data_IF_458153060527
#
_entry.id   IF_458153060527
#
_cell.length_a   1.000
_cell.length_b   1.000
_cell.length_c   1.000
_cell.angle_alpha   90.00
_cell.angle_beta   90.00
_cell.angle_gamma   90.00
#
_symmetry.space_group_name_H-M   'P 1'
#
loop_
_entity.id
_entity.type
_entity.pdbx_description
1 polymer ?
#
# COMPACT_ATOMS: atom_id res chain seq x y z
N UNK A 1 -6.44 92.08 -6.35
CA UNK A 1 -6.56 90.00 -5.13
C UNK A 1 -7.01 89.29 -6.25
N UNK A 2 -5.52 88.55 -6.79
CA UNK A 2 -5.67 87.16 -7.66
C UNK A 2 -6.16 85.62 -6.27
N UNK A 3 -6.94 85.36 -6.05
CA UNK A 3 -7.37 83.49 -5.76
C UNK A 3 -6.55 82.96 -6.89
N UNK A 4 -5.56 82.03 -5.81
CA UNK A 4 -5.21 80.62 -6.26
C UNK A 4 -6.43 79.83 -5.71
N UNK A 5 -6.41 78.94 -6.83
CA UNK A 5 -7.07 78.21 -6.65
C UNK A 5 -6.04 77.15 -6.37
N UNK A 6 -5.97 76.07 -5.43
CA UNK A 6 -5.26 74.80 -5.08
C UNK A 6 -5.98 73.67 -5.27
N UNK A 7 -5.91 73.29 -6.59
CA UNK A 7 -6.46 71.53 -6.70
C UNK A 7 -5.82 70.64 -6.21
N UNK A 8 -6.45 70.18 -4.76
CA UNK A 8 -5.67 68.92 -4.43
C UNK A 8 -6.10 67.37 -5.55
N UNK A 9 -4.99 66.76 -6.16
CA UNK A 9 -5.28 65.66 -6.60
C UNK A 9 -5.10 64.42 -5.32
N UNK A 10 -6.17 64.06 -4.91
CA UNK A 10 -6.22 62.50 -3.76
C UNK A 10 -6.24 61.19 -5.22
N UNK A 11 -4.94 61.15 -5.26
CA UNK A 11 -4.95 59.48 -6.03
C UNK A 11 -5.45 58.49 -4.78
N UNK A 12 -6.58 57.73 -5.45
CA UNK A 12 -7.24 56.77 -4.83
C UNK A 12 -6.54 55.23 -5.86
N UNK A 13 -5.22 55.25 -5.02
CA UNK A 13 -4.97 53.38 -4.91
C UNK A 13 -5.71 52.21 -4.39
N UNK A 14 -6.38 51.96 -5.75
CA UNK A 14 -7.45 50.79 -5.65
C UNK A 14 -6.52 49.38 -5.70
N UNK A 15 -6.28 49.07 -4.43
CA UNK A 15 -5.55 47.63 -4.20
C UNK A 15 -6.48 46.38 -5.07
N UNK A 16 -6.30 46.50 -6.07
CA UNK A 16 -7.04 44.93 -6.39
C UNK A 16 -6.35 43.42 -5.58
N UNK A 17 -6.80 43.10 -4.64
CA UNK A 17 -6.80 41.88 -4.01
C UNK A 17 -6.86 41.05 -4.88
N UNK A 18 -6.16 40.49 -6.08
CA UNK A 18 -6.23 39.12 -6.43
C UNK A 18 -6.20 37.98 -5.61
N UNK A 19 -7.49 37.52 -5.62
CA UNK A 19 -7.56 36.78 -4.51
C UNK A 19 -7.25 35.54 -5.22
N UNK A 20 -6.10 34.75 -5.73
CA UNK A 20 -6.05 33.72 -6.27
C UNK A 20 -6.37 32.28 -5.30
N UNK A 21 -7.54 32.16 -5.54
CA UNK A 21 -7.83 30.56 -5.48
C UNK A 21 -7.24 30.11 -6.01
N UNK A 22 -5.90 29.50 -5.25
CA UNK A 22 -5.57 27.93 -5.67
C UNK A 22 -7.18 27.21 -5.97
N UNK A 23 -6.91 27.05 -7.13
CA UNK A 23 -8.26 25.73 -7.19
C UNK A 23 -7.38 24.35 -7.18
N UNK A 24 -7.59 24.19 -5.64
CA UNK A 24 -6.85 22.80 -5.46
C UNK A 24 -7.14 21.97 -6.58
N UNK A 25 -7.06 21.44 -7.57
CA UNK A 25 -7.57 20.31 -8.41
C UNK A 25 -8.03 19.01 -7.69
N UNK A 26 -9.31 18.60 -7.43
CA UNK A 26 -10.31 17.75 -6.52
C UNK A 26 -9.17 16.15 -7.01
N UNK A 27 -8.62 16.20 -5.54
CA UNK A 27 -8.22 14.75 -5.61
C UNK A 27 -8.49 13.42 -6.16
N UNK A 28 -8.09 12.55 -6.77
CA UNK A 28 -8.66 11.71 -7.76
C UNK A 28 -9.27 10.67 -6.25
N UNK A 29 -8.17 10.65 -5.94
CA UNK A 29 -8.46 9.39 -5.08
C UNK A 29 -9.37 9.78 -3.59
N UNK A 30 -10.80 9.25 -3.29
CA UNK A 30 -11.50 9.98 -2.55
C UNK A 30 -11.51 9.22 -1.52
N UNK A 31 -11.42 9.77 0.02
CA UNK A 31 -11.57 9.02 1.23
C UNK A 31 -12.81 9.42 2.09
N UNK A 32 -13.51 9.82 1.27
CA UNK A 32 -14.92 10.21 2.27
C UNK A 32 -15.88 9.18 2.21
N UNK A 33 -15.26 7.50 1.22
CA UNK A 33 -16.73 6.95 1.02
C UNK A 33 -15.56 5.28 1.38
N UNK A 34 -16.43 4.51 0.98
CA UNK A 34 -15.92 3.19 0.85
C UNK A 34 -15.40 2.85 -0.16
N UNK A 35 -14.14 2.72 -0.14
CA UNK A 35 -13.38 2.40 -1.53
C UNK A 35 -13.25 1.11 -2.20
N UNK A 36 -14.22 0.90 -2.91
CA UNK A 36 -14.44 -0.60 -3.67
C UNK A 36 -13.85 -0.42 -5.03
N UNK A 37 -13.19 -2.21 -5.35
CA UNK A 37 -13.04 -2.66 -6.27
C UNK A 37 -12.78 -1.65 -7.55
N UNK A 38 -14.07 -1.09 -7.72
CA UNK A 38 -14.99 -0.33 -9.12
C UNK A 38 -14.05 0.90 -8.49
N UNK A 39 -14.53 1.56 -7.69
CA UNK A 39 -13.74 3.09 -7.54
C UNK A 39 -12.13 2.76 -7.76
N UNK A 40 -11.01 2.14 -7.20
CA UNK A 40 -10.39 1.36 -7.39
C UNK A 40 -9.91 1.73 -9.18
N UNK A 41 -10.71 0.63 -9.97
CA UNK A 41 -10.36 0.37 -11.07
C UNK A 41 -10.24 1.92 -11.63
N UNK A 42 -11.46 2.86 -11.70
CA UNK A 42 -11.60 4.19 -12.07
C UNK A 42 -10.31 4.98 -12.06
N UNK A 43 -10.44 5.27 -10.20
CA UNK A 43 -9.49 6.15 -10.12
C UNK A 43 -7.54 5.58 -11.13
N UNK A 44 -7.54 4.11 -11.11
CA UNK A 44 -6.64 3.86 -11.43
C UNK A 44 -6.35 4.28 -12.79
N UNK A 45 -7.50 4.45 -13.78
CA UNK A 45 -7.27 4.80 -15.41
C UNK A 45 -7.52 6.51 -15.25
N UNK A 46 -8.00 6.86 -14.34
CA UNK A 46 -7.88 8.42 -14.40
C UNK A 46 -6.09 8.86 -13.72
N UNK A 47 -5.70 8.27 -12.96
CA UNK A 47 -4.24 8.34 -12.59
C UNK A 47 -3.50 8.39 -13.94
N UNK A 48 -3.51 7.31 -14.21
CA UNK A 48 -2.74 6.95 -15.76
C UNK A 48 -3.48 7.83 -16.90
N UNK A 49 -4.78 8.63 -17.28
CA UNK A 49 -4.61 9.20 -17.81
C UNK A 49 -3.89 11.18 -17.77
N UNK A 50 -4.18 11.08 -15.83
CA UNK A 50 -3.52 12.43 -15.75
C UNK A 50 -2.09 12.78 -15.55
N UNK A 51 -1.64 11.47 -15.46
CA UNK A 51 -0.25 11.42 -14.89
C UNK A 51 0.81 10.33 -16.09
N UNK A 52 0.26 10.55 -16.92
CA UNK A 52 0.83 9.92 -18.05
C UNK A 52 2.34 10.10 -18.51
N UNK A 53 2.84 10.76 -17.88
CA UNK A 53 4.34 10.70 -18.30
C UNK A 53 5.43 10.84 -17.14
N UNK A 54 4.16 10.67 -15.95
CA UNK A 54 4.94 10.05 -14.29
C UNK A 54 4.74 8.72 -14.14
N UNK A 55 3.80 8.16 -14.35
CA UNK A 55 3.14 6.85 -13.98
C UNK A 55 3.15 5.59 -15.31
N UNK A 56 3.06 4.68 -14.84
CA UNK A 56 2.74 3.38 -16.08
C UNK A 56 1.87 2.39 -15.17
N UNK A 57 0.97 1.97 -15.44
CA UNK A 57 -0.43 0.66 -14.86
C UNK A 57 0.24 -0.46 -15.63
N UNK A 58 0.34 -1.46 -14.90
CA UNK A 58 0.46 -3.03 -15.15
C UNK A 58 -0.76 -3.67 -14.48
N UNK A 59 -1.52 -4.64 -15.58
CA UNK A 59 -2.10 -5.76 -14.96
C UNK A 59 -1.13 -7.03 -14.71
N UNK A 60 -0.97 -6.99 -13.52
CA UNK A 60 0.32 -8.05 -13.28
C UNK A 60 -0.34 -9.31 -12.69
N UNK A 61 -1.80 -9.84 -12.97
CA UNK A 61 -2.63 -10.95 -12.69
C UNK A 61 -3.98 -10.59 -12.40
N UNK A 62 -4.36 -12.07 -12.23
CA UNK A 62 -6.02 -11.56 -11.78
C UNK A 62 -6.25 -12.45 -10.18
N UNK A 63 -7.63 -12.22 -9.54
CA UNK A 63 -7.74 -12.98 -8.68
C UNK A 63 -8.34 -14.34 -8.94
N UNK A 64 -8.51 -15.16 -7.99
CA UNK A 64 -9.77 -16.22 -8.78
C UNK A 64 -10.90 -16.27 -9.25
N UNK A 65 -11.32 -15.23 -9.21
CA UNK A 65 -12.89 -14.95 -9.45
C UNK A 65 -12.58 -13.53 -10.88
N UNK A 66 -11.34 -13.23 -11.38
CA UNK A 66 -10.94 -12.43 -12.66
C UNK A 66 -10.97 -11.36 -12.48
N UNK A 67 -10.84 -10.98 -11.33
CA UNK A 67 -10.53 -9.43 -10.88
C UNK A 67 -9.21 -9.15 -11.16
N UNK A 68 -8.92 -8.10 -12.00
CA UNK A 68 -7.65 -7.69 -12.55
C UNK A 68 -6.59 -7.06 -11.29
N UNK A 69 -5.34 -7.65 -10.82
CA UNK A 69 -4.90 -6.93 -10.00
C UNK A 69 -3.65 -5.79 -10.95
N UNK A 70 -3.26 -4.50 -10.21
CA UNK A 70 -3.34 -3.86 -11.33
C UNK A 70 -1.41 -3.37 -9.95
N UNK A 71 -0.28 -2.90 -10.73
CA UNK A 71 0.76 -2.05 -10.51
C UNK A 71 1.00 -1.46 -10.87
N UNK A 72 1.07 -0.18 -10.18
CA UNK A 72 1.23 1.19 -10.73
C UNK A 72 2.99 1.62 -10.28
N UNK A 73 3.29 1.59 -11.17
CA UNK A 73 5.02 2.52 -11.52
C UNK A 73 5.04 3.66 -11.71
N UNK A 74 5.41 4.16 -10.85
CA UNK A 74 6.06 5.95 -10.88
C UNK A 74 7.60 6.06 -11.20
N UNK A 75 8.05 6.77 -12.02
CA UNK A 75 9.42 7.00 -12.39
C UNK A 75 9.85 5.68 -13.21
N UNK A 76 10.77 6.03 -14.28
CA UNK A 76 11.92 5.36 -15.17
C UNK A 76 12.89 4.62 -14.87
N UNK A 77 13.50 4.79 -13.08
CA UNK A 77 14.85 4.21 -13.09
C UNK A 77 14.98 2.50 -12.60
N UNK A 78 15.63 2.47 -13.36
CA UNK A 78 16.09 0.81 -13.05
C UNK A 78 15.93 -0.17 -11.69
N UNK A 79 16.81 0.56 -10.96
CA UNK A 79 16.00 0.28 -9.24
C UNK A 79 14.46 0.80 -8.83
N UNK A 80 14.04 -0.41 -7.66
CA UNK A 80 12.63 -0.10 -7.34
C UNK A 80 12.59 -0.48 -5.81
N UNK A 81 11.95 0.41 -5.13
CA UNK A 81 11.38 0.04 -4.07
C UNK A 81 9.71 -0.72 -4.62
N UNK A 82 9.03 -1.87 -3.64
CA UNK A 82 7.58 -2.38 -3.46
C UNK A 82 6.89 -2.03 -2.71
N UNK A 83 5.55 -1.25 -2.92
CA UNK A 83 4.21 -0.79 -2.05
C UNK A 83 3.02 -1.97 -2.25
N UNK A 84 2.78 -2.32 -0.78
CA UNK A 84 1.68 -3.16 -1.21
C UNK A 84 0.53 -2.62 -0.30
N UNK A 85 -0.93 -2.83 -0.50
CA UNK A 85 -1.58 -3.07 0.03
C UNK A 85 -2.87 -3.83 -0.02
N UNK A 86 -4.22 -3.87 1.02
CA UNK A 86 -5.15 -5.25 0.61
C UNK A 86 -4.95 -6.85 0.72
N UNK A 87 -3.61 -7.18 1.34
CA UNK A 87 -3.47 -8.60 1.08
C UNK A 87 -4.48 -9.06 1.75
N UNK A 88 -5.46 -8.39 3.11
CA UNK A 88 -6.61 -8.79 3.66
C UNK A 88 -7.45 -8.46 2.83
N UNK A 89 -9.10 -9.04 2.91
CA UNK A 89 -10.27 -8.47 2.19
C UNK A 89 -10.45 -6.67 3.38
N UNK A 90 -10.89 -7.62 4.69
CA UNK A 90 -10.62 -6.26 5.35
C UNK A 90 -10.04 -5.09 6.03
N UNK A 91 -8.92 -4.83 4.63
CA UNK A 91 -7.99 -4.34 5.02
C UNK A 91 -7.69 -2.95 3.88
N UNK A 92 -8.79 -3.05 3.71
CA UNK A 92 -8.97 -1.85 2.13
C UNK A 92 -8.26 -0.63 2.17
N UNK A 93 -8.72 -0.26 3.21
CA UNK A 93 -8.36 1.63 3.97
C UNK A 93 -6.40 1.58 3.29
N UNK A 94 -5.96 -0.04 3.29
CA UNK A 94 -4.28 0.53 3.00
C UNK A 94 -4.71 0.21 1.48
N UNK A 95 -5.38 0.03 0.71
CA UNK A 95 -5.58 0.42 -0.96
C UNK A 95 -5.84 1.89 -1.45
N UNK A 96 -6.81 2.66 -0.65
CA UNK A 96 -7.00 3.89 -0.40
C UNK A 96 -5.38 4.52 0.48
N UNK A 97 -5.33 4.25 1.40
CA UNK A 97 -3.58 4.49 1.61
C UNK A 97 -2.68 4.60 0.53
N UNK A 98 -2.18 3.84 -0.13
CA UNK A 98 -1.17 3.42 -1.60
C UNK A 98 -1.76 4.58 -2.51
N UNK A 99 -3.01 3.93 -2.91
CA UNK A 99 -3.65 4.87 -4.31
C UNK A 99 -3.43 6.40 -3.76
N UNK A 100 -3.96 7.25 -2.80
CA UNK A 100 -3.46 8.00 -2.35
C UNK A 100 -1.76 8.74 -2.46
N UNK A 101 -1.02 7.61 -1.92
CA UNK A 101 0.72 7.77 -2.38
C UNK A 101 0.91 7.89 -4.01
N UNK A 102 0.63 7.02 -4.78
CA UNK A 102 0.46 6.73 -6.04
C UNK A 102 0.26 8.32 -7.11
N UNK A 103 -0.99 8.57 -6.42
CA UNK A 103 -1.62 9.71 -6.94
C UNK A 103 -0.68 11.52 -6.34
N UNK A 104 -0.31 11.55 -5.11
CA UNK A 104 0.98 12.03 -4.14
C UNK A 104 2.14 12.63 -5.14
N UNK A 105 2.95 11.14 -5.69
CA UNK A 105 4.00 10.63 -5.83
C UNK A 105 4.27 11.35 -7.01
N UNK A 106 3.25 10.70 -8.14
CA UNK A 106 3.26 11.88 -9.06
C UNK A 106 2.69 12.95 -9.49
N UNK A 107 1.95 13.87 -8.51
CA UNK A 107 1.97 15.03 -8.36
C UNK A 107 2.91 15.84 -8.47
N UNK A 108 3.76 15.36 -6.99
CA UNK A 108 4.96 15.65 -6.87
C UNK A 108 6.16 15.58 -7.56
N UNK A 109 5.75 14.57 -8.54
CA UNK A 109 7.18 14.81 -10.02
C UNK A 109 6.82 15.27 -10.65
N UNK A 110 5.10 15.54 -11.46
CA UNK A 110 4.95 16.78 -12.47
C UNK A 110 5.52 17.55 -11.70
N UNK A 111 5.13 18.68 -10.63
CA UNK A 111 5.77 19.81 -10.03
C UNK A 111 6.83 19.70 -10.10
N UNK A 112 8.03 19.01 -10.66
CA UNK A 112 9.31 18.97 -11.08
C UNK A 112 10.09 18.46 -9.92
N UNK A 113 9.97 18.09 -8.53
CA UNK A 113 10.29 17.56 -7.59
C UNK A 113 10.77 16.07 -8.09
N UNK A 114 11.47 15.88 -8.55
CA UNK A 114 11.72 14.35 -8.58
C UNK A 114 13.05 13.16 -8.06
N UNK A 115 12.30 13.24 -6.75
CA UNK A 115 12.84 12.68 -5.60
C UNK A 115 13.76 11.00 -5.85
N UNK A 116 13.03 10.87 -6.90
CA UNK A 116 13.53 8.96 -7.24
C UNK A 116 14.60 8.59 -7.83
N UNK A 117 15.44 9.94 -8.43
CA UNK A 117 16.35 9.53 -9.04
C UNK A 117 17.04 8.55 -10.15
N UNK A 118 17.60 7.70 -9.73
CA UNK A 118 18.05 5.99 -10.39
C UNK A 118 16.84 5.04 -10.25
N UNK A 119 15.93 5.20 -9.20
CA UNK A 119 14.97 4.67 -8.96
C UNK A 119 13.27 4.76 -9.62
N UNK A 120 12.32 3.33 -9.04
CA UNK A 120 11.20 3.87 -9.11
C UNK A 120 9.98 3.43 -7.52
N UNK A 121 9.25 3.46 -8.12
CA UNK A 121 8.30 3.28 -6.83
C UNK A 121 7.19 2.24 -7.58
N UNK A 122 6.87 0.86 -7.30
CA UNK A 122 6.03 0.32 -7.64
C UNK A 122 4.84 -0.43 -6.38
N UNK A 123 3.94 0.04 -6.39
CA UNK A 123 2.45 0.17 -6.09
C UNK A 123 1.70 -0.91 -6.11
N UNK A 124 0.84 -2.12 -5.56
CA UNK A 124 0.30 -3.00 -5.67
C UNK A 124 -0.87 -2.77 -4.62
N UNK A 125 -1.76 -1.41 -5.24
CA UNK A 125 -2.44 -0.64 -4.28
C UNK A 125 -3.69 -2.58 -3.37
N UNK A 126 -4.22 -2.92 -4.15
CA UNK A 126 -5.10 -4.27 -4.02
C UNK A 126 -4.67 -5.62 -4.61
N UNK A 127 -3.77 -6.17 -3.66
CA UNK A 127 -3.87 -7.16 -4.22
C UNK A 127 -4.85 -8.86 -3.92
N UNK A 128 -5.88 -7.93 -2.87
CA UNK A 128 -6.99 -9.01 -2.96
C UNK A 128 -8.18 -8.49 -2.92
N UNK A 129 -8.94 -8.59 -4.49
CA UNK A 129 -9.68 -7.60 -4.96
C UNK A 129 -11.08 -8.66 -4.20
N UNK A 130 -11.12 -10.12 -4.56
CA UNK A 130 -12.06 -10.44 -4.19
C UNK A 130 -12.42 -10.63 -2.43
N UNK A 131 -11.11 -10.65 -1.81
CA UNK A 131 -11.63 -10.50 -0.57
C UNK A 131 -12.96 -8.87 0.02
N UNK A 132 -11.53 -8.06 -0.66
CA UNK A 132 -12.70 -6.70 -0.18
C UNK A 132 -13.82 -6.25 -1.18
N UNK A 133 -14.21 -7.15 -2.19
CA UNK A 133 -15.64 -7.55 -2.25
C UNK A 133 -16.21 -8.23 -1.65
N UNK A 134 -15.96 -8.81 -1.05
CA UNK A 134 -16.75 -10.01 -0.46
C UNK A 134 -17.10 -9.92 1.29
N UNK A 135 -15.79 -8.28 1.75
CA UNK A 135 -16.08 -7.99 2.71
C UNK A 135 -16.59 -7.22 2.83
N UNK A 136 -17.22 -6.32 1.72
CA UNK A 136 -17.67 -5.10 1.46
C UNK A 136 -19.36 -5.29 1.40
N UNK A 137 -19.74 -7.07 1.41
CA UNK A 137 -20.74 -7.44 1.15
C UNK A 137 -21.65 -7.74 -0.14
N UNK A 138 -20.62 -7.09 -1.18
CA UNK A 138 -21.03 -7.68 -2.73
C UNK A 138 -20.68 -8.77 -3.51
N UNK A 139 -21.24 -9.98 -2.81
CA UNK A 139 -21.09 -11.37 -3.09
C UNK A 139 -22.28 -11.56 -3.93
N UNK A 140 -23.50 -10.51 -4.15
CA UNK A 140 -24.11 -10.73 -5.59
C UNK A 140 -23.34 -10.88 -6.88
N UNK A 141 -21.73 -10.13 -6.77
CA UNK A 141 -21.04 -10.24 -7.62
C UNK A 141 -20.24 -11.50 -8.19
N UNK A 142 -20.64 -12.85 -7.40
CA UNK A 142 -19.99 -13.64 -7.60
C UNK A 142 -20.76 -14.58 -7.84
N UNK A 143 -20.25 -15.94 -8.75
CA UNK A 143 -21.26 -17.09 -9.21
C UNK A 143 -22.12 -17.82 -8.10
N UNK A 144 -23.10 -17.84 -8.44
CA UNK A 144 -24.33 -18.81 -7.97
C UNK A 144 -23.91 -19.65 -6.82
N UNK A 145 -23.45 -20.60 -7.52
CA UNK A 145 -22.84 -21.83 -6.38
C UNK A 145 -21.34 -21.07 -5.20
N UNK A 146 -20.98 -20.43 -6.02
CA UNK A 146 -19.77 -19.61 -5.56
C UNK A 146 -20.41 -18.86 -4.20
N UNK A 147 -21.38 -18.20 -4.08
CA UNK A 147 -21.92 -17.69 -3.49
C UNK A 147 -22.39 -18.42 -2.00
N UNK A 148 -22.85 -19.45 -1.76
CA UNK A 148 -23.24 -20.53 -1.08
C UNK A 148 -21.54 -21.04 -0.38
N UNK A 149 -20.63 -21.42 -1.09
CA UNK A 149 -18.96 -21.68 -0.63
C UNK A 149 -18.99 -20.65 0.14
N UNK A 150 -18.57 -18.90 -0.11
CA UNK A 150 -18.23 -18.12 0.63
C UNK A 150 -19.21 -17.79 1.87
N UNK A 151 -20.84 -18.26 2.06
CA UNK A 151 -21.11 -17.88 3.16
C UNK A 151 -20.62 -19.12 4.15
N UNK A 152 -20.71 -20.14 3.52
CA UNK A 152 -20.06 -21.73 4.43
C UNK A 152 -18.68 -21.40 4.95
N UNK A 153 -17.78 -20.72 4.32
CA UNK A 153 -16.73 -19.87 4.65
C UNK A 153 -16.49 -19.08 5.73
N UNK A 154 -18.05 -18.26 5.88
CA UNK A 154 -18.08 -17.36 6.46
C UNK A 154 -18.95 -18.11 8.29
N UNK A 155 -19.16 -19.56 8.05
CA UNK A 155 -19.45 -19.58 9.21
C UNK A 155 -21.09 -19.74 9.57
N UNK A 156 -21.51 -19.76 7.50
CA UNK A 156 -23.13 -19.35 7.55
C UNK A 156 -23.28 -18.09 7.60
N UNK A 157 -22.93 -16.96 8.24
CA UNK A 157 -23.10 -15.52 8.05
C UNK A 157 -23.13 -15.23 7.34
N UNK A 158 -24.12 -14.15 7.17
CA UNK A 158 -24.64 -13.25 6.18
C UNK A 158 -23.69 -11.61 6.56
N UNK A 159 -22.98 -11.51 7.69
CA UNK A 159 -22.23 -10.15 7.57
C UNK A 159 -20.54 -11.05 7.24
N UNK A 160 -20.05 -9.93 6.36
CA UNK A 160 -19.01 -10.47 6.05
C UNK A 160 -17.92 -9.42 6.36
N UNK A 161 -18.38 -8.74 7.36
CA UNK A 161 -17.43 -7.22 7.51
C UNK A 161 -15.88 -7.66 8.39
N UNK A 162 -16.03 -8.95 8.68
CA UNK A 162 -14.63 -9.76 9.08
C UNK A 162 -13.99 -10.47 8.29
N UNK A 163 -14.32 -10.44 6.78
CA UNK A 163 -13.47 -11.25 6.04
C UNK A 163 -12.30 -10.76 5.85
N UNK A 164 -11.46 -11.68 6.17
CA UNK A 164 -9.64 -11.94 5.60
C UNK A 164 -9.19 -12.20 4.30
N UNK A 165 -9.39 -13.45 4.13
CA UNK A 165 -8.94 -14.68 3.08
C UNK A 165 -9.60 -13.63 1.40
N UNK A 166 -9.23 -14.51 0.75
CA UNK A 166 -9.49 -14.19 -0.84
C UNK A 166 -10.85 -14.92 -1.08
N UNK A 167 -10.96 -15.10 -2.04
CA UNK A 167 -12.62 -15.54 -2.62
C UNK A 167 -12.39 -16.67 -2.55
N UNK A 168 -11.76 -17.62 -2.50
CA UNK A 168 -11.70 -19.36 -1.87
C UNK A 168 -11.36 -19.58 -0.65
N UNK A 169 -11.47 -18.35 0.34
CA UNK A 169 -10.84 -18.76 1.80
C UNK A 169 -9.91 -18.72 2.28
N UNK A 170 -8.75 -18.57 1.30
CA UNK A 170 -7.44 -18.59 1.85
C UNK A 170 -6.68 -17.45 2.22
N UNK A 171 -6.09 -17.55 3.37
CA UNK A 171 -5.30 -16.14 3.90
C UNK A 171 -4.18 -15.72 2.93
N UNK A 172 -3.99 -14.79 2.29
CA UNK A 172 -2.93 -14.67 1.43
C UNK A 172 -1.67 -14.21 1.99
N UNK A 173 -1.93 -13.74 3.08
CA UNK A 173 0.04 -13.43 4.23
C UNK A 173 -0.07 -14.79 5.09
N UNK A 174 -0.35 -16.06 4.62
CA UNK A 174 -0.04 -17.04 5.21
C UNK A 174 0.17 -17.99 3.76
N UNK A 175 0.64 -17.58 2.65
CA UNK A 175 0.87 -18.39 0.98
C UNK A 175 2.00 -18.75 0.61
N UNK A 176 3.24 -17.20 1.85
CA UNK A 176 4.43 -17.46 1.06
C UNK A 176 5.25 -18.78 1.99
N UNK A 177 7.14 -19.57 1.40
CA UNK A 177 7.42 -20.60 1.44
C UNK A 177 8.25 -19.67 3.01
N UNK A 178 8.00 -19.17 3.90
CA UNK A 178 9.25 -18.46 4.89
C UNK A 178 8.43 -19.45 6.59
N UNK A 179 8.47 -20.68 6.62
CA UNK A 179 8.07 -20.86 7.52
C UNK A 179 6.78 -21.58 7.81
N UNK A 180 6.42 -21.79 6.35
CA UNK A 180 4.90 -22.02 5.82
C UNK A 180 4.47 -23.61 6.64
N UNK A 181 5.52 -24.99 6.39
CA UNK A 181 5.01 -26.20 7.11
C UNK A 181 4.60 -25.68 8.39
N UNK A 182 5.39 -24.83 9.33
CA UNK A 182 5.14 -24.87 10.93
C UNK A 182 4.26 -23.62 11.13
N UNK A 183 3.65 -22.94 10.53
CA UNK A 183 2.27 -22.75 10.87
C UNK A 183 1.31 -23.04 11.69
N UNK A 184 1.32 -23.25 13.22
CA UNK A 184 0.37 -24.03 13.89
C UNK A 184 -1.17 -23.29 13.73
N UNK A 185 -1.36 -22.16 14.10
CA UNK A 185 -2.92 -21.63 13.98
C UNK A 185 -3.63 -21.51 12.30
N UNK A 186 -3.55 -23.08 11.71
CA UNK A 186 -3.92 -22.85 10.22
C UNK A 186 -5.27 -23.26 10.24
N UNK A 187 -6.53 -22.39 9.34
CA UNK A 187 -7.59 -23.64 9.40
C UNK A 187 -7.53 -24.97 8.62
N UNK A 188 -8.17 -26.14 8.84
CA UNK A 188 -7.73 -27.17 8.15
C UNK A 188 -8.64 -26.90 6.83
N UNK A 189 -9.44 -26.35 6.76
CA UNK A 189 -10.11 -26.02 5.08
C UNK A 189 -10.78 -24.47 5.43
N UNK A 190 -11.37 -24.43 3.90
CA UNK A 190 -10.92 -22.83 3.33
C UNK A 190 -12.22 -21.87 4.37
N UNK A 191 -11.50 -21.21 4.68
CA UNK A 191 -12.35 -20.07 5.39
C UNK A 191 -11.94 -18.85 5.97
N UNK A 192 -12.89 -17.71 5.91
CA UNK A 192 -13.25 -16.43 6.14
C UNK A 192 -11.29 -15.54 6.49
N UNK A 193 -10.93 -16.73 7.32
CA UNK A 193 -9.14 -16.04 7.82
C UNK A 193 -8.39 -17.20 8.13
N UNK A 194 -7.16 -17.02 8.28
CA UNK A 194 -5.96 -18.44 8.54
C UNK A 194 -6.52 -19.04 8.05
N UNK A 195 -6.72 -19.81 6.96
CA UNK A 195 -6.49 -20.93 6.17
C UNK A 195 -5.19 -20.49 5.06
N UNK A 196 -4.44 -21.36 5.67
CA UNK A 196 -2.91 -21.23 4.73
C UNK A 196 -2.69 -21.75 3.03
N UNK A 197 -3.93 -22.74 2.80
CA UNK A 197 -3.73 -22.97 1.45
C UNK A 197 -3.35 -24.98 1.91
N UNK A 198 -3.36 -25.11 0.74
CA UNK A 198 -2.28 -26.72 0.61
C UNK A 198 -1.12 -26.94 0.30
N UNK A 199 -0.69 -25.74 -0.42
CA UNK A 199 0.73 -25.44 -0.87
C UNK A 199 0.98 -24.30 -0.88
N UNK A 200 2.35 -23.26 -0.45
CA UNK A 200 2.85 -21.86 -0.61
C UNK A 200 2.13 -21.34 -2.07
N UNK A 201 2.45 -20.59 -2.45
CA UNK A 201 1.77 -19.80 -3.52
C UNK A 201 1.20 -20.70 -4.63
N UNK A 202 0.21 -21.38 -3.92
CA UNK A 202 -1.12 -21.86 -4.75
C UNK A 202 -2.05 -20.47 -5.22
N UNK A 203 -1.96 -19.27 -4.61
CA UNK A 203 -3.47 -18.37 -5.17
C UNK A 203 -2.95 -17.44 -5.88
N UNK A 204 -4.17 -17.49 -7.04
CA UNK A 204 -3.30 -16.16 -8.12
C UNK A 204 -2.70 -14.96 -7.85
N UNK A 205 -3.24 -14.46 -6.72
CA UNK A 205 -3.27 -13.28 -6.03
C UNK A 205 -1.46 -13.26 -5.75
N UNK A 206 -1.45 -14.29 -4.91
CA UNK A 206 0.26 -14.05 -4.20
C UNK A 206 0.99 -14.56 -5.34
N UNK A 207 0.43 -15.57 -6.21
CA UNK A 207 1.58 -15.58 -7.67
C UNK A 207 1.83 -14.04 -8.39
N UNK A 208 0.87 -13.74 -8.47
CA UNK A 208 1.04 -12.15 -9.10
C UNK A 208 2.02 -11.46 -8.64
N UNK A 209 1.67 -11.14 -7.27
CA UNK A 209 2.83 -10.51 -6.33
C UNK A 209 4.11 -11.03 -6.73
N UNK A 210 4.10 -12.26 -6.03
CA UNK A 210 5.79 -12.96 -6.50
C UNK A 210 5.95 -12.69 -7.81
N UNK A 211 5.87 -13.00 -8.79
CA UNK A 211 5.92 -12.87 -10.49
C UNK A 211 6.50 -11.70 -10.41
N UNK A 212 5.56 -10.65 -9.96
CA UNK A 212 6.26 -9.16 -10.01
C UNK A 212 7.82 -8.74 -9.40
N UNK A 213 7.80 -9.41 -7.85
CA UNK A 213 9.02 -8.99 -7.10
C UNK A 213 10.13 -9.55 -7.62
N UNK A 214 10.16 -10.70 -8.42
CA UNK A 214 11.17 -11.41 -9.07
C UNK A 214 11.30 -10.22 -10.02
N UNK A 215 10.50 -10.07 -11.07
CA UNK A 215 11.14 -9.16 -12.49
C UNK A 215 11.58 -8.21 -11.73
N UNK A 216 11.02 -6.88 -11.28
CA UNK A 216 11.51 -5.84 -10.99
C UNK A 216 12.80 -5.84 -9.58
N UNK A 217 13.00 -6.66 -8.74
CA UNK A 217 13.89 -7.15 -7.88
C UNK A 217 13.98 -5.69 -6.73
N UNK A 218 12.83 -5.45 -6.14
CA UNK A 218 13.05 -4.26 -5.29
C UNK A 218 14.13 -4.42 -4.41
N UNK A 219 14.75 -3.44 -3.99
CA UNK A 219 15.68 -2.64 -3.14
C UNK A 219 15.27 -2.57 -1.82
N UNK A 220 13.60 -2.29 -1.25
CA UNK A 220 13.27 -2.36 -0.21
C UNK A 220 11.78 -2.86 -0.29
N UNK A 221 10.97 -3.21 0.63
CA UNK A 221 9.23 -3.80 -0.14
C UNK A 221 8.62 -3.83 1.24
N UNK A 222 7.37 -2.83 1.04
CA UNK A 222 6.54 -2.71 2.04
C UNK A 222 5.06 -3.26 2.14
N UNK A 223 4.72 -4.12 3.08
CA UNK A 223 3.79 -4.34 2.95
C UNK A 223 2.72 -3.60 3.96
N UNK A 224 1.51 -3.30 3.43
CA UNK A 224 0.41 -2.21 4.54
C UNK A 224 -0.57 -3.30 5.03
N UNK A 225 -0.75 -3.34 5.91
CA UNK A 225 -1.96 -4.02 6.78
C UNK A 225 -2.54 -2.53 7.84
N UNK A 226 -3.84 -3.35 7.96
CA UNK A 226 -4.21 -2.93 9.25
C UNK A 226 -5.23 -4.05 10.19
N UNK A 227 -4.92 -4.13 11.54
CA UNK A 227 -4.54 -2.53 12.43
C UNK A 227 -3.38 -2.82 13.51
N UNK A 228 -2.85 -1.47 14.27
CA UNK A 228 -2.26 -1.47 15.14
C UNK A 228 -1.16 -0.69 15.41
N UNK A 229 -0.77 0.33 14.53
CA UNK A 229 -0.07 1.91 14.01
C UNK A 229 1.41 1.07 15.22
N UNK A 230 1.81 -0.31 14.17
CA UNK A 230 2.92 -1.15 14.48
C UNK A 230 3.78 -1.11 13.19
N UNK A 231 5.22 -1.34 13.63
CA UNK A 231 5.88 -1.24 12.35
C UNK A 231 6.23 -3.43 12.31
N UNK A 232 6.21 -3.97 11.60
CA UNK A 232 7.50 -5.73 12.31
C UNK A 232 8.08 -5.96 11.04
N UNK A 233 9.02 -6.02 11.12
CA UNK A 233 10.56 -5.77 10.42
C UNK A 233 11.41 -7.41 10.50
N UNK A 234 11.58 -7.67 11.74
CA UNK A 234 12.02 -8.96 11.92
C UNK A 234 12.01 -10.20 11.74
N UNK A 235 12.64 -10.83 10.76
CA UNK A 235 12.04 -12.58 10.51
C UNK A 235 13.50 -12.83 9.50
N UNK A 236 14.15 -13.53 10.42
CA UNK A 236 15.35 -14.65 10.62
C UNK A 236 16.67 -13.30 9.19
N UNK A 237 16.44 -12.43 9.40
CA UNK A 237 17.53 -10.97 8.98
C UNK A 237 18.96 -11.52 8.55
N UNK A 238 19.36 -12.26 9.81
CA UNK A 238 20.88 -12.95 10.31
C UNK A 238 21.95 -11.64 10.14
N UNK A 239 22.37 -11.45 9.38
CA UNK A 239 23.56 -10.67 9.22
C UNK A 239 23.17 -9.13 8.85
N UNK A 240 21.99 -8.93 8.06
CA UNK A 240 21.53 -7.64 7.90
C UNK A 240 20.33 -7.66 9.20
N UNK A 241 20.43 -7.73 10.25
CA UNK A 241 19.49 -7.12 11.28
C UNK A 241 19.58 -5.82 11.80
N UNK A 242 20.61 -5.55 11.93
CA UNK A 242 21.03 -4.19 12.56
C UNK A 242 20.79 -3.26 11.34
N UNK A 243 20.79 -3.26 9.83
CA UNK A 243 20.61 -2.55 8.49
C UNK A 243 19.04 -2.92 9.03
N UNK A 244 18.51 -3.53 9.04
CA UNK A 244 16.89 -3.85 9.12
C UNK A 244 15.79 -2.89 10.16
N UNK A 245 16.75 -2.90 11.46
CA UNK A 245 16.29 -3.04 12.78
C UNK A 245 16.71 -0.78 12.28
N UNK A 246 17.57 -0.46 12.19
CA UNK A 246 17.79 0.94 11.70
C UNK A 246 16.94 1.67 10.62
N UNK A 247 16.20 0.79 9.55
CA UNK A 247 15.07 1.50 9.04
C UNK A 247 13.86 1.84 9.30
N UNK A 248 13.74 0.28 9.88
CA UNK A 248 12.47 0.03 10.70
C UNK A 248 12.31 1.43 11.47
N UNK A 249 13.35 1.82 12.84
CA UNK A 249 13.76 2.98 13.72
C UNK A 249 13.72 4.36 12.69
N UNK A 250 13.55 4.66 11.92
CA UNK A 250 13.60 5.81 10.83
C UNK A 250 11.89 5.60 10.13
N UNK A 251 11.61 4.78 10.13
CA UNK A 251 10.04 4.16 10.02
C UNK A 251 9.11 4.44 11.18
N UNK A 252 10.07 4.22 12.09
CA UNK A 252 8.79 4.06 13.17
C UNK A 252 8.78 6.00 13.74
N UNK A 253 10.05 6.66 13.45
CA UNK A 253 9.97 7.73 13.63
C UNK A 253 9.43 8.91 12.98
N UNK A 254 8.83 8.54 11.73
CA UNK A 254 8.18 9.40 10.57
C UNK A 254 7.13 8.92 11.07
N UNK A 255 6.55 7.75 11.43
CA UNK A 255 5.05 7.30 11.40
C UNK A 255 4.44 7.75 12.74
N UNK A 256 5.61 8.03 13.88
CA UNK A 256 4.82 7.66 15.17
C UNK A 256 4.47 6.88 15.49
N UNK A 257 4.50 5.12 14.95
CA UNK A 257 4.74 3.61 14.90
C UNK A 257 5.43 3.06 15.93
N UNK A 258 5.00 2.26 16.41
CA UNK A 258 5.74 1.11 17.35
C UNK A 258 6.10 0.41 16.63
N UNK A 259 7.81 0.15 16.95
CA UNK A 259 8.36 -0.94 16.37
C UNK A 259 7.81 -2.31 17.54
N UNK A 260 6.92 -3.36 16.05
CA UNK A 260 5.98 -4.40 17.20
C UNK A 260 6.94 -5.48 17.20
N UNK A 261 6.52 -6.21 18.29
CA UNK A 261 6.83 -8.02 17.69
C UNK A 261 5.24 -8.53 17.51
N UNK A 262 5.73 -9.35 16.45
CA UNK A 262 4.58 -9.97 15.57
C UNK A 262 4.10 -11.20 17.15
N UNK A 263 2.99 -11.50 16.80
CA UNK A 263 2.56 -12.82 18.13
C UNK A 263 2.98 -13.95 17.55
N UNK A 264 3.23 -15.01 18.21
CA UNK A 264 4.06 -16.59 17.74
C UNK A 264 2.92 -16.89 16.74
N UNK A 265 1.97 -16.95 16.84
CA UNK A 265 0.94 -17.34 15.88
C UNK A 265 0.82 -17.17 14.58
N UNK A 266 1.39 -15.13 14.50
CA UNK A 266 1.39 -14.50 13.25
C UNK A 266 2.67 -14.57 12.92
N UNK A 267 3.64 -15.61 13.32
CA UNK A 267 5.11 -15.49 12.36
C UNK A 267 5.23 -16.43 11.38
N UNK A 268 5.76 -16.00 10.09
CA UNK A 268 5.80 -17.20 9.47
C UNK A 268 4.47 -17.10 7.78
N UNK A 269 4.76 -17.48 6.77
CA UNK A 269 4.25 -17.53 5.75
C UNK A 269 3.23 -16.33 5.35
N UNK A 270 4.52 -15.14 5.67
CA UNK A 270 3.66 -14.02 4.98
C UNK A 270 4.78 -13.05 4.16
N UNK A 271 4.48 -12.31 3.42
CA UNK A 271 5.14 -11.58 2.49
C UNK A 271 6.02 -11.32 2.92
N UNK A 272 6.11 -10.43 3.62
CA UNK A 272 7.65 -9.87 3.97
C UNK A 272 8.64 -11.08 4.67
N UNK A 273 7.92 -11.81 5.09
CA UNK A 273 9.08 -12.63 6.11
C UNK A 273 9.10 -13.60 4.61
N UNK A 274 8.79 -13.99 3.80
CA UNK A 274 9.37 -14.52 2.40
C UNK A 274 10.40 -13.47 1.68
N UNK A 275 10.39 -12.43 1.75
CA UNK A 275 11.37 -11.29 0.97
C UNK A 275 12.51 -11.27 1.38
N UNK A 276 12.07 -11.21 2.73
CA UNK A 276 13.25 -11.06 3.84
C UNK A 276 14.23 -12.21 3.77
N UNK A 277 14.07 -13.43 3.49
CA UNK A 277 14.21 -14.77 3.78
C UNK A 277 14.95 -15.19 2.11
N UNK A 278 14.28 -14.51 1.26
CA UNK A 278 14.65 -14.99 -0.18
C UNK A 278 16.05 -13.82 -0.56
N UNK A 279 15.52 -12.60 -0.45
CA UNK A 279 16.32 -11.44 -0.87
C UNK A 279 17.55 -10.94 -0.10
N UNK A 280 17.42 -11.34 1.28
CA UNK A 280 17.94 -10.64 2.04
C UNK A 280 17.91 -8.97 2.17
N UNK A 281 16.94 -8.71 1.91
CA UNK A 281 17.05 -7.42 1.62
C UNK A 281 15.29 -7.15 2.40
N UNK A 282 15.68 -5.73 3.11
CA UNK A 282 14.54 -5.61 4.12
C UNK A 282 13.60 -5.67 3.76
N UNK A 283 12.47 -5.84 4.51
CA UNK A 283 10.57 -5.67 4.20
C UNK A 283 10.51 -5.42 5.62
N UNK A 284 9.36 -4.52 5.30
CA UNK A 284 8.10 -3.81 6.36
C UNK A 284 6.93 -4.27 6.33
N UNK A 285 6.09 -4.77 7.15
CA UNK A 285 4.30 -5.29 7.61
C UNK A 285 4.18 -3.62 8.18
N UNK A 286 3.66 -2.85 8.07
CA UNK A 286 3.11 -1.30 8.35
C UNK A 286 1.34 -1.42 8.56
N UNK A 287 1.56 -1.98 10.04
CA UNK A 287 -0.12 -1.71 10.40
C UNK A 287 -0.69 -0.24 10.73
N UNK A 288 -1.32 -0.16 9.73
CA UNK A 288 -1.86 1.64 10.06
C UNK A 288 -3.06 1.09 10.86
N UNK A 289 -3.83 2.34 11.57
CA UNK A 289 -4.87 2.77 12.08
C UNK A 289 -4.53 1.93 13.14
N UNK A 290 -5.65 2.80 14.78
CA UNK A 290 -5.73 2.19 16.09
C UNK A 290 -6.07 0.40 15.51
N UNK A 291 -5.86 -0.35 16.45
CA UNK A 291 -6.31 -1.50 16.85
C UNK A 291 -7.52 -1.65 17.16
N UNK A 292 -8.06 -2.21 15.73
CA UNK A 292 -9.85 -2.75 15.83
C UNK A 292 -9.98 -4.29 15.89
N UNK A 293 -11.09 -4.73 16.48
CA UNK A 293 -11.32 -5.96 16.12
C UNK A 293 -10.92 -6.82 14.63
N UNK A 294 -11.96 -8.04 14.29
CA UNK A 294 -11.93 -8.53 13.11
C UNK A 294 -12.77 -7.92 12.25
N UNK A 295 -12.76 -6.18 11.94
CA UNK A 295 -12.79 -5.44 11.54
C UNK A 295 -12.32 -4.56 9.70
N UNK A 296 -12.98 -3.38 9.65
CA UNK A 296 -12.18 -2.82 9.07
C UNK A 296 -11.83 -1.38 9.87
N UNK A 297 -11.24 -0.66 9.73
CA UNK A 297 -10.62 0.86 10.47
C UNK A 297 -11.86 1.43 10.22
N UNK A 298 -12.70 2.13 11.18
CA UNK A 298 -12.99 3.43 10.51
C UNK A 298 -12.85 4.49 9.48
N UNK A 299 -12.91 4.93 8.61
CA UNK A 299 -12.53 6.10 7.40
C UNK A 299 -11.91 7.11 8.26
N UNK A 300 -12.81 7.50 8.95
CA UNK A 300 -11.96 8.77 10.50
C UNK A 300 -10.62 8.91 10.87
N UNK A 301 -10.16 7.52 10.50
CA UNK A 301 -8.83 7.10 10.44
C UNK A 301 -7.94 8.12 9.75
N UNK A 302 -8.24 8.01 8.42
CA UNK A 302 -7.68 8.22 7.17
C UNK A 302 -7.20 9.51 7.27
N UNK A 303 -7.20 10.37 7.24
CA UNK A 303 -6.73 11.81 7.04
C UNK A 303 -5.52 11.96 8.60
N UNK A 304 -5.36 11.27 9.27
CA UNK A 304 -4.20 10.91 10.55
C UNK A 304 -3.20 10.01 9.80
N UNK A 305 -3.91 9.04 9.14
CA UNK A 305 -3.24 7.60 8.43
C UNK A 305 -2.42 8.53 7.19
N UNK A 306 -2.94 9.28 6.85
CA UNK A 306 -1.82 9.80 5.39
C UNK A 306 -1.08 10.88 5.89
N UNK A 307 -1.72 11.48 6.90
CA UNK A 307 -0.48 12.46 7.59
C UNK A 307 1.08 11.99 7.85
N UNK A 308 0.53 10.91 8.42
CA UNK A 308 1.52 9.64 9.34
C UNK A 308 2.37 9.30 7.74
N UNK A 309 2.06 8.86 6.82
CA UNK A 309 2.42 7.73 5.96
C UNK A 309 3.05 8.74 4.43
N UNK A 310 2.52 10.00 4.34
CA UNK A 310 2.87 10.28 3.12
C UNK A 310 4.01 10.31 2.41
N UNK A 311 5.01 10.51 3.52
CA UNK A 311 6.52 10.34 3.29
C UNK A 311 7.09 9.49 3.22
N UNK A 312 6.82 8.32 3.50
CA UNK A 312 7.39 6.91 3.70
C UNK A 312 7.85 7.04 2.45
N UNK A 313 7.41 6.85 1.25
CA UNK A 313 8.00 6.63 0.07
C UNK A 313 9.37 7.54 -0.33
N UNK A 314 9.46 8.43 -0.02
CA UNK A 314 10.53 9.31 -0.30
C UNK A 314 11.35 8.82 0.30
N UNK A 315 11.24 8.29 2.09
CA UNK A 315 12.04 7.69 3.18
C UNK A 315 12.54 6.61 3.00
N UNK A 316 11.66 5.20 2.12
CA UNK A 316 12.57 4.58 1.32
C UNK A 316 13.07 4.89 0.39
N UNK A 317 13.10 5.71 -0.13
CA UNK A 317 14.01 5.88 -1.57
C UNK A 317 15.40 5.93 -1.19
N UNK A 318 15.28 6.96 0.02
CA UNK A 318 16.61 7.44 0.58
C UNK A 318 17.80 6.07 1.01
N UNK A 319 16.61 5.61 2.11
CA UNK A 319 17.56 4.53 2.45
C UNK A 319 17.97 3.14 1.35
N UNK A 320 17.12 3.14 0.60
CA UNK A 320 17.11 2.13 -1.23
C UNK A 320 19.09 2.77 -1.16
N UNK A 321 18.95 4.48 -1.53
CA UNK A 321 20.12 4.50 -2.08
C UNK A 321 21.31 4.27 -0.71
N UNK A 322 21.06 4.48 0.28
CA UNK A 322 22.20 4.19 1.56
C UNK A 322 22.62 2.52 0.90
N UNK A 323 21.66 1.62 1.08
CA UNK A 323 22.10 0.34 0.55
C UNK A 323 22.99 0.11 -0.19
N UNK A 324 22.51 0.96 -1.60
CA UNK A 324 23.09 0.65 -2.68
C UNK A 324 24.55 0.99 -2.52
N UNK A 325 24.52 2.26 -1.97
CA UNK A 325 25.99 2.77 -1.65
C UNK A 325 27.11 2.28 -1.20
N UNK A 326 26.38 1.36 0.07
CA UNK A 326 27.21 0.08 1.29
C UNK A 326 27.69 -0.90 -0.15
N UNK A 327 26.56 -1.25 -0.84
CA UNK A 327 27.03 -2.12 -1.56
C UNK A 327 28.22 -1.66 -2.81
N UNK A 328 27.93 -0.79 -3.29
CA UNK A 328 29.40 -0.09 -4.43
C UNK A 328 30.52 -0.24 -3.25
N UNK A 329 30.41 -0.07 -2.77
CA UNK A 329 32.07 0.51 -1.61
C UNK A 329 32.45 -0.77 -1.53
N UNK A 330 31.19 -1.85 -1.01
CA UNK A 330 32.21 -3.75 -0.72
C UNK A 330 32.73 -4.12 -1.92
N UNK A 331 31.74 -3.46 -2.95
CA UNK A 331 32.21 -4.74 -4.01
C UNK A 331 33.50 -3.64 -5.31
N UNK A 332 34.32 -2.68 -4.09
CA UNK A 332 35.60 -1.86 -4.65
C UNK A 332 35.33 -1.13 -6.07
N UNK A 333 33.63 -0.39 -6.65
CA UNK A 333 33.51 0.26 -6.97
C UNK A 333 33.22 1.45 -6.59
N UNK A 334 34.30 2.43 -6.65
CA UNK A 334 34.30 3.82 -6.52
C UNK A 334 34.05 4.68 -7.63
#
# INVERSE_FOLDING_TARGET
>A
MKRRLIIILTAISVFLCVNTKESYAKSVVDASEVYTYENFQDDVWILKSKYKKQLQVHAIGKSEFGRKIYAIQIGTGKKSILLSGAHHGREWITSLLTMKMAEDIAGTIKNGDNFLGSYSIWIVPMINPDGVTIQQGKINKFPFFSKRKIKKMNGGLNDFTRWKSNGLGVDLNRQYPAGWEYIKDSKKEPFYKNYKGKAPFEAQEVQAIVKLTEKIKPTIAVAYHSSGQEIFWQYNNGVNESRDRMIAEVLAKETGYKIGIPPKDAVGGGFTDWFITTYHLPAYTIEICPLVDERHPSLTNFSKEWARNKNIPRTLIEEAKKIDAIHKKMLGDS
#
